data_IF_234469228499
#
_entry.id   IF_234469228499
#
_cell.length_a   1.000
_cell.length_b   1.000
_cell.length_c   1.000
_cell.angle_alpha   90.00
_cell.angle_beta   90.00
_cell.angle_gamma   90.00
#
_symmetry.space_group_name_H-M   'P 1'
#
loop_
_entity.id
_entity.type
_entity.pdbx_description
1 polymer ?
#
# COMPACT_ATOMS: atom_id res chain seq x y z
N UNK A 1 -16.34 5.71 2.12
CA UNK A 1 -14.80 5.28 2.45
C UNK A 1 -14.67 5.73 3.99
N UNK A 2 -13.86 5.16 4.86
CA UNK A 2 -13.89 5.04 5.96
C UNK A 2 -12.37 5.55 6.77
N UNK A 3 -11.44 5.48 5.62
CA UNK A 3 -10.40 6.11 6.21
C UNK A 3 -9.42 6.55 4.78
N UNK A 4 -8.68 7.07 4.93
CA UNK A 4 -7.44 8.08 4.19
C UNK A 4 -6.77 7.96 4.37
N UNK A 5 -5.39 7.61 3.43
CA UNK A 5 -3.96 7.46 4.22
C UNK A 5 -3.12 8.78 3.04
N UNK A 6 -2.89 9.76 3.62
CA UNK A 6 -2.13 10.98 2.60
C UNK A 6 -0.91 10.34 2.71
N UNK A 7 -0.25 10.02 1.51
CA UNK A 7 1.04 9.88 1.04
C UNK A 7 1.79 10.60 0.38
N UNK A 8 1.00 11.29 -1.00
CA UNK A 8 1.37 11.97 -1.48
C UNK A 8 2.75 11.44 -3.03
N UNK A 9 2.17 11.25 -4.21
CA UNK A 9 2.99 10.96 -4.99
C UNK A 9 3.12 9.22 -5.28
N UNK A 10 1.96 8.69 -4.84
CA UNK A 10 2.06 7.24 -4.84
C UNK A 10 2.08 6.68 -6.03
N UNK A 11 3.14 5.40 -5.77
CA UNK A 11 3.53 4.93 -7.05
C UNK A 11 3.16 3.51 -7.39
N UNK A 12 3.25 2.67 -6.09
CA UNK A 12 2.43 1.45 -6.17
C UNK A 12 2.22 1.55 -4.63
N UNK A 13 1.71 -0.17 -4.64
CA UNK A 13 0.73 -0.65 -3.28
C UNK A 13 0.61 -2.48 -3.38
N UNK A 14 0.79 -2.69 -1.86
CA UNK A 14 0.53 -4.12 -2.01
C UNK A 14 0.34 -4.84 -0.49
N UNK A 15 -0.27 -5.50 -0.39
CA UNK A 15 -0.74 -6.61 0.83
C UNK A 15 -0.17 -7.21 1.16
N UNK A 16 0.63 -7.57 2.85
CA UNK A 16 1.22 -8.97 2.67
C UNK A 16 -0.24 -10.02 2.90
N UNK A 17 -0.03 -11.03 2.16
CA UNK A 17 -0.50 -11.95 2.01
C UNK A 17 -1.48 -12.61 3.19
N UNK A 18 -1.18 -12.69 4.06
CA UNK A 18 -2.11 -12.45 5.66
C UNK A 18 -2.83 -11.01 5.87
N UNK A 19 -2.99 -10.48 4.82
CA UNK A 19 -3.38 -8.66 4.79
C UNK A 19 -3.02 -8.12 6.05
N UNK A 20 -2.07 -8.09 6.81
CA UNK A 20 -2.14 -8.13 8.29
C UNK A 20 -0.83 -6.60 8.08
N UNK A 21 -0.17 -6.02 7.25
CA UNK A 21 -0.10 -4.53 6.70
C UNK A 21 0.12 -4.64 5.09
N UNK A 22 -0.03 -3.27 4.63
CA UNK A 22 -0.49 -2.60 3.69
C UNK A 22 1.48 -1.89 3.41
N UNK A 23 1.79 -2.29 2.27
CA UNK A 23 3.44 -1.53 1.66
C UNK A 23 2.73 -0.47 0.65
N UNK A 24 3.33 0.84 0.71
CA UNK A 24 3.08 1.90 -0.37
C UNK A 24 4.83 1.92 -0.84
N UNK A 25 4.56 2.60 -1.79
CA UNK A 25 6.25 3.10 -2.79
C UNK A 25 5.63 4.20 -3.38
N UNK A 26 6.10 5.59 -2.77
CA UNK A 26 5.88 6.36 -3.52
C UNK A 26 7.11 7.21 -3.95
N UNK A 27 7.21 8.52 -4.58
CA UNK A 27 8.19 8.91 -5.20
C UNK A 27 8.90 10.32 -3.79
N UNK A 28 8.40 10.01 -2.53
CA UNK A 28 9.20 10.00 -1.15
C UNK A 28 9.70 8.54 -0.25
N UNK A 29 9.82 7.58 -1.19
CA UNK A 29 10.44 6.45 -0.92
C UNK A 29 9.06 5.50 -0.69
N UNK A 30 9.30 4.64 1.08
CA UNK A 30 8.48 3.50 1.22
C UNK A 30 7.69 3.82 2.39
N UNK A 31 6.47 3.59 2.34
CA UNK A 31 5.71 3.34 3.61
C UNK A 31 5.14 1.72 4.07
N UNK A 32 4.76 1.88 5.30
CA UNK A 32 4.23 0.28 6.06
C UNK A 32 3.22 1.33 6.98
N UNK A 33 1.49 0.76 6.71
CA UNK A 33 0.91 0.51 7.41
C UNK A 33 0.35 -0.84 7.86
N UNK A 34 -0.10 -0.56 9.05
CA UNK A 34 -0.62 -1.69 9.68
C UNK A 34 -2.32 -1.58 9.73
N UNK A 35 -3.02 -2.50 9.26
CA UNK A 35 -3.97 -2.84 8.66
C UNK A 35 -5.17 -2.19 9.36
N UNK A 36 -5.11 -2.91 10.82
CA UNK A 36 -6.32 -3.20 11.76
C UNK A 36 -6.37 -1.67 12.55
N UNK A 37 -5.05 -1.15 12.57
CA UNK A 37 -5.22 0.46 12.94
C UNK A 37 -5.26 1.48 12.08
N UNK A 38 -4.64 1.69 10.80
CA UNK A 38 -4.03 1.67 9.80
C UNK A 38 -2.93 3.24 10.13
N UNK A 39 -2.56 2.83 10.95
CA UNK A 39 -1.31 3.57 11.27
C UNK A 39 0.29 3.28 10.40
N UNK A 40 0.75 4.59 9.89
CA UNK A 40 1.65 4.10 9.39
C UNK A 40 2.90 3.50 10.87
N UNK A 41 3.36 2.34 10.75
CA UNK A 41 4.60 1.58 10.94
C UNK A 41 5.78 1.83 10.98
N UNK A 42 6.11 1.37 10.19
CA UNK A 42 7.37 1.82 9.24
C UNK A 42 7.52 2.95 8.07
N UNK A 43 8.73 3.85 7.78
CA UNK A 43 9.30 4.94 6.56
C UNK A 43 10.70 4.69 6.29
N UNK A 44 10.79 4.60 5.32
CA UNK A 44 12.13 4.48 4.57
C UNK A 44 11.33 6.16 3.28
N UNK A 45 12.65 6.62 3.55
CA UNK A 45 12.98 7.87 3.02
C UNK A 45 14.05 7.28 1.37
N UNK A 46 14.45 5.95 1.63
CA UNK A 46 15.39 6.13 0.05
C UNK A 46 14.27 5.46 -1.19
N UNK A 47 14.53 6.15 -2.01
CA UNK A 47 14.06 6.10 -3.34
C UNK A 47 14.34 3.61 -3.99
N UNK A 48 12.80 3.47 -3.56
CA UNK A 48 12.96 2.27 -3.97
C UNK A 48 11.81 1.72 -5.34
N UNK A 49 11.46 1.70 -6.07
CA UNK A 49 10.92 1.28 -6.62
C UNK A 49 10.76 -0.38 -7.32
N UNK A 50 9.58 -0.32 -7.34
CA UNK A 50 9.11 -1.81 -7.33
C UNK A 50 10.10 -2.55 -8.89
N UNK A 51 10.37 -3.78 -8.59
CA UNK A 51 10.73 -4.63 -9.93
C UNK A 51 10.03 -5.77 -10.24
N UNK A 52 9.82 -6.06 -11.16
CA UNK A 52 9.12 -7.47 -11.77
C UNK A 52 7.47 -7.32 -11.00
N UNK A 53 6.84 -6.19 -10.48
CA UNK A 53 5.38 -5.82 -10.04
C UNK A 53 5.72 -6.51 -8.42
N UNK A 54 6.82 -6.14 -7.96
CA UNK A 54 7.22 -6.56 -6.55
C UNK A 54 7.82 -5.12 -5.84
N UNK A 55 8.13 -5.58 -4.47
CA UNK A 55 8.78 -4.35 -3.51
C UNK A 55 9.03 -4.62 -2.59
N UNK A 56 10.56 -4.58 -2.11
CA UNK A 56 10.51 -5.61 -0.99
C UNK A 56 10.21 -4.32 0.21
N UNK A 57 9.78 -5.13 1.30
CA UNK A 57 9.07 -4.46 2.79
C UNK A 57 10.10 -4.04 3.50
N UNK A 58 9.85 -3.39 4.33
CA UNK A 58 10.24 -2.61 5.87
C UNK A 58 9.56 -2.65 6.96
N UNK A 59 10.53 -2.35 8.23
CA UNK A 59 9.88 -2.52 9.31
C UNK A 59 9.32 -3.57 10.09
N UNK A 60 8.24 -3.95 10.32
CA UNK A 60 7.49 -5.56 10.73
C UNK A 60 7.78 -6.47 9.57
N UNK A 61 7.43 -5.84 8.00
CA UNK A 61 7.43 -6.57 7.17
C UNK A 61 9.38 -6.35 6.38
N UNK A 62 10.37 -6.41 6.50
CA UNK A 62 11.71 -5.94 6.39
C UNK A 62 12.14 -7.50 6.04
N UNK A 63 12.47 -7.36 4.02
CA UNK A 63 13.15 -8.52 3.23
C UNK A 63 12.10 -9.19 2.29
N UNK A 64 10.62 -8.82 3.19
CA UNK A 64 9.20 -9.44 2.65
C UNK A 64 9.80 -8.86 0.97
N UNK A 65 9.20 -9.88 0.25
CA UNK A 65 8.86 -9.65 -1.61
C UNK A 65 7.39 -9.41 -1.69
N UNK A 66 7.04 -8.04 -1.63
CA UNK A 66 5.50 -8.14 -1.22
C UNK A 66 4.87 -7.96 -3.23
N UNK A 67 4.05 -8.63 -3.23
CA UNK A 67 3.34 -7.88 -4.40
C UNK A 67 2.48 -6.94 -5.08
N UNK A 68 3.01 -6.00 -5.53
CA UNK A 68 2.22 -4.41 -5.63
C UNK A 68 1.98 -4.06 -6.75
N UNK A 69 0.59 -3.57 -6.94
CA UNK A 69 0.02 -2.37 -7.69
C UNK A 69 0.61 -1.83 -7.95
N UNK A 70 0.68 -0.90 -9.31
CA UNK A 70 1.63 -0.32 -10.07
C UNK A 70 0.39 1.50 -10.27
N UNK A 71 0.17 2.04 -9.84
CA UNK A 71 -0.41 3.55 -10.29
C UNK A 71 0.00 3.64 -11.77
N UNK A 72 -0.88 3.15 -12.58
CA UNK A 72 -1.18 4.25 -13.90
C UNK A 72 -0.95 5.71 -14.15
N UNK A 73 -1.24 6.38 -15.06
CA UNK A 73 -1.43 7.86 -14.53
C UNK A 73 -2.88 7.31 -15.65
N UNK A 74 -3.34 6.71 -15.72
CA UNK A 74 -4.96 7.21 -16.81
C UNK A 74 -6.03 6.63 -16.05
N UNK A 75 -6.02 5.39 -15.04
CA UNK A 75 -6.94 5.03 -13.95
C UNK A 75 -6.55 5.10 -12.73
N UNK A 76 -7.83 5.22 -12.25
CA UNK A 76 -7.63 4.54 -10.75
C UNK A 76 -8.02 3.52 -10.09
N UNK A 77 -6.55 2.78 -9.66
CA UNK A 77 -6.65 1.60 -8.99
C UNK A 77 -7.37 1.38 -7.97
N UNK A 78 -7.93 0.52 -7.76
CA UNK A 78 -8.81 -0.42 -6.78
C UNK A 78 -7.87 -1.93 -6.43
N UNK A 79 -8.07 -1.61 -5.62
CA UNK A 79 -7.22 -3.12 -5.05
C UNK A 79 -8.58 -4.05 -3.94
N UNK A 80 -7.96 -5.15 -3.57
CA UNK A 80 -8.87 -6.04 -2.41
C UNK A 80 -8.02 -6.40 -1.92
N UNK A 81 -8.14 -6.29 -0.55
CA UNK A 81 -7.13 -7.25 0.51
C UNK A 81 -7.70 -8.95 -0.25
N UNK A 82 -6.52 -9.68 0.77
CA UNK A 82 -6.51 -10.73 0.35
C UNK A 82 -7.02 -11.70 1.38
N UNK A 83 -7.85 -11.40 2.53
CA UNK A 83 -8.67 -11.39 3.04
C UNK A 83 -10.40 -11.18 2.82
N UNK A 84 -10.17 -10.18 1.66
CA UNK A 84 -11.60 -9.49 1.46
C UNK A 84 -11.91 -8.55 1.73
N UNK A 85 -11.49 -8.12 3.26
CA UNK A 85 -11.69 -7.17 4.56
C UNK A 85 -11.88 -5.71 3.42
N UNK A 86 -11.65 -5.28 2.83
CA UNK A 86 -10.89 -4.09 3.06
C UNK A 86 -10.58 -3.86 0.81
N UNK A 87 -11.11 -2.38 0.33
CA UNK A 87 -10.84 -2.14 -0.93
C UNK A 87 -10.17 -0.85 -0.73
N UNK A 88 -9.18 -1.01 -1.75
CA UNK A 88 -8.68 0.39 -1.60
C UNK A 88 -8.76 1.20 -3.03
N UNK A 89 -9.24 2.40 -2.69
CA UNK A 89 -8.80 3.30 -4.14
C UNK A 89 -7.68 3.98 -3.65
N UNK A 90 -6.39 4.15 -5.00
CA UNK A 90 -5.42 4.19 -5.11
C UNK A 90 -5.39 5.39 -6.21
N UNK A 91 -4.76 6.45 -5.62
CA UNK A 91 -4.65 7.65 -6.40
C UNK A 91 -3.37 8.11 -5.89
N UNK A 92 -2.85 9.14 -6.86
CA UNK A 92 -1.18 9.43 -6.62
C UNK A 92 -1.30 10.61 -5.82
N UNK A 93 -2.28 11.30 -4.73
CA UNK A 93 -2.10 12.01 -3.29
C UNK A 93 -2.32 10.87 -2.21
N UNK A 94 -2.82 9.65 -2.97
CA UNK A 94 -3.30 9.07 -1.38
C UNK A 94 -4.00 7.23 -1.78
N UNK A 95 -4.74 6.99 -0.59
CA UNK A 95 -5.42 5.65 -0.34
C UNK A 95 -6.65 5.96 0.33
N UNK A 96 -7.68 5.66 -0.15
CA UNK A 96 -8.86 5.50 0.20
C UNK A 96 -9.30 4.38 0.87
N UNK A 97 -10.21 4.40 1.89
CA UNK A 97 -10.07 2.81 2.13
C UNK A 97 -11.61 2.61 2.35
N UNK A 98 -11.93 1.31 2.10
CA UNK A 98 -13.36 1.06 1.93
C UNK A 98 -13.74 -0.42 3.07
N UNK A 99 -14.20 0.03 4.19
CA UNK A 99 -14.04 -1.72 4.80
C UNK A 99 -15.50 -2.34 4.29
N UNK A 100 -15.28 -3.61 3.81
CA UNK A 100 -16.14 -4.79 3.29
C UNK A 100 -17.30 -5.48 4.40
N UNK A 101 -18.47 -5.17 4.83
CA UNK A 101 -18.90 -5.60 5.87
C UNK A 101 -18.94 -7.20 4.90
N UNK A 102 -18.56 -8.11 5.80
CA UNK A 102 -18.59 -9.55 5.89
C UNK A 102 -20.28 -9.85 6.01
#
# INVERSE_FOLDING_TARGET
MDHYLHLGGLVAVGFTETAGYLLTVSHSGRGVFDTDSWQRVARDSTLAYPVDGRAIGIGPIAGDSIRVAQLDSEHPIIILSPDGRYELHCESSGIGIVNKCT
#
